data_IF_777505382079
#
_entry.id   IF_777505382079
#
_cell.length_a   1.000
_cell.length_b   1.000
_cell.length_c   1.000
_cell.angle_alpha   90.00
_cell.angle_beta   90.00
_cell.angle_gamma   90.00
#
_symmetry.space_group_name_H-M   'P 1'
#
loop_
_entity.id
_entity.type
_entity.pdbx_description
1 polymer ?
#
# COMPACT_ATOMS: atom_id res chain seq x y z
N UNK A 1 -21.64 -6.21 -29.28
CA UNK A 1 -22.05 -5.96 -27.53
C UNK A 1 -23.02 -6.74 -27.14
N UNK A 2 -22.92 -8.12 -26.57
CA UNK A 2 -24.30 -8.33 -25.96
C UNK A 2 -24.95 -7.81 -24.65
N UNK A 3 -26.22 -8.61 -24.51
CA UNK A 3 -26.69 -7.40 -23.28
C UNK A 3 -25.99 -7.80 -21.91
N UNK A 4 -25.73 -8.74 -21.54
CA UNK A 4 -24.88 -9.72 -20.54
C UNK A 4 -23.26 -8.80 -21.19
N UNK A 5 -22.88 -8.59 -21.56
CA UNK A 5 -21.57 -7.53 -21.48
C UNK A 5 -21.77 -6.04 -20.74
N UNK A 6 -22.67 -5.93 -21.49
CA UNK A 6 -23.56 -4.30 -21.27
C UNK A 6 -23.86 -4.30 -19.29
N UNK A 7 -24.37 -5.74 -19.16
CA UNK A 7 -24.99 -5.30 -17.41
C UNK A 7 -23.94 -5.70 -16.71
N UNK A 8 -22.80 -6.11 -17.14
CA UNK A 8 -21.64 -6.77 -16.49
C UNK A 8 -20.68 -5.63 -15.93
N UNK A 9 -20.62 -4.55 -17.33
CA UNK A 9 -19.64 -3.58 -17.15
C UNK A 9 -20.66 -2.34 -16.53
N UNK A 10 -21.90 -1.88 -16.85
CA UNK A 10 -22.50 -1.05 -15.36
C UNK A 10 -22.47 -1.52 -14.23
N UNK A 11 -22.48 -3.06 -13.83
CA UNK A 11 -22.02 -3.45 -12.35
C UNK A 11 -20.83 -3.21 -11.89
N UNK A 12 -19.94 -3.51 -13.27
CA UNK A 12 -18.35 -2.51 -12.12
C UNK A 12 -17.84 -1.23 -12.08
N UNK A 13 -18.89 -0.63 -13.04
CA UNK A 13 -18.87 1.12 -13.03
C UNK A 13 -19.34 1.26 -11.90
N UNK A 14 -20.64 0.66 -11.52
CA UNK A 14 -21.28 0.97 -10.24
C UNK A 14 -20.26 0.35 -8.89
N UNK A 15 -19.72 -0.65 -9.06
CA UNK A 15 -18.60 -1.31 -8.01
C UNK A 15 -17.90 0.03 -7.60
N UNK A 16 -17.29 0.71 -8.75
CA UNK A 16 -16.07 1.78 -8.71
C UNK A 16 -16.61 3.00 -8.20
N UNK A 17 -17.93 3.19 -8.55
CA UNK A 17 -18.68 4.61 -7.93
C UNK A 17 -18.27 4.27 -6.56
N UNK A 18 -18.92 3.31 -6.00
CA UNK A 18 -19.35 2.81 -4.19
C UNK A 18 -17.90 2.96 -3.74
N UNK A 19 -17.25 2.47 -4.60
CA UNK A 19 -15.45 2.23 -3.73
C UNK A 19 -15.03 3.83 -3.76
N UNK A 20 -15.29 4.90 -4.58
CA UNK A 20 -14.29 6.29 -4.91
C UNK A 20 -15.04 7.05 -3.66
N UNK A 21 -16.75 6.97 -3.82
CA UNK A 21 -17.02 7.61 -2.73
C UNK A 21 -17.03 7.25 -1.25
N UNK A 22 -16.75 5.94 -0.90
CA UNK A 22 -16.12 5.40 -0.11
C UNK A 22 -14.78 5.77 1.07
N UNK A 23 -13.87 5.95 -0.18
CA UNK A 23 -12.61 6.34 -0.06
C UNK A 23 -12.90 7.65 0.50
N UNK A 24 -13.10 8.74 -0.13
CA UNK A 24 -13.83 10.16 -0.08
C UNK A 24 -13.95 10.51 1.55
N UNK A 25 -14.77 9.56 1.46
CA UNK A 25 -15.83 9.72 2.96
C UNK A 25 -14.81 9.59 4.19
N UNK A 26 -14.09 8.05 3.84
CA UNK A 26 -12.89 8.05 4.55
C UNK A 26 -12.15 8.85 4.83
N UNK A 27 -11.75 9.33 4.61
CA UNK A 27 -10.59 10.44 4.05
C UNK A 27 -10.97 11.99 4.33
N UNK A 28 -12.28 12.00 4.33
CA UNK A 28 -13.40 13.56 5.03
C UNK A 28 -13.41 13.26 6.53
N UNK A 29 -13.72 12.06 7.00
CA UNK A 29 -14.46 12.12 8.50
C UNK A 29 -14.24 11.00 9.15
N UNK A 30 -13.21 9.86 8.48
CA UNK A 30 -12.44 9.19 9.00
C UNK A 30 -14.05 7.74 8.84
N UNK A 31 -13.48 6.36 8.88
CA UNK A 31 -13.94 5.35 8.41
C UNK A 31 -15.12 5.10 9.37
N UNK A 32 -15.24 5.33 10.86
CA UNK A 32 -15.94 5.19 12.00
C UNK A 32 -17.30 6.35 11.93
N UNK A 33 -16.91 7.60 11.28
CA UNK A 33 -18.17 8.54 11.39
C UNK A 33 -18.78 7.88 9.80
N UNK A 34 -18.40 7.48 9.13
CA UNK A 34 -18.94 6.64 7.83
C UNK A 34 -19.54 6.02 7.93
N UNK A 35 -21.21 6.06 7.06
CA UNK A 35 -22.01 4.77 6.90
C UNK A 35 -21.92 4.64 5.14
N UNK A 36 -22.88 3.44 5.52
CA UNK A 36 -23.20 2.65 4.05
C UNK A 36 -24.30 3.83 3.19
N UNK A 37 -25.48 4.70 4.13
CA UNK A 37 -26.05 5.33 3.95
C UNK A 37 -25.08 6.81 4.07
N UNK A 38 -24.38 7.52 4.16
CA UNK A 38 -23.12 8.35 3.73
C UNK A 38 -22.63 8.06 2.13
N UNK A 39 -22.39 6.97 1.83
CA UNK A 39 -22.25 6.44 0.93
C UNK A 39 -22.68 6.43 -0.28
N UNK A 40 -24.32 6.08 0.01
CA UNK A 40 -25.29 5.69 -0.85
C UNK A 40 -25.65 7.24 -1.24
N UNK A 41 -25.56 8.21 -0.50
CA UNK A 41 -26.27 9.67 -0.31
C UNK A 41 -25.47 10.42 -1.34
N UNK A 42 -24.13 9.85 -1.32
CA UNK A 42 -22.93 10.66 -1.70
C UNK A 42 -22.94 10.44 -3.66
N UNK A 43 -23.26 8.95 -3.52
CA UNK A 43 -23.82 8.66 -5.17
C UNK A 43 -24.92 9.11 -5.77
N UNK A 44 -26.00 9.70 -4.84
CA UNK A 44 -27.16 9.17 -4.86
C UNK A 44 -28.08 7.79 -5.23
N UNK A 45 -27.59 6.98 -4.45
CA UNK A 45 -28.42 5.72 -4.60
C UNK A 45 -28.95 5.58 -2.96
N UNK A 46 -29.80 4.13 -3.57
CA UNK A 46 -30.54 3.69 -2.43
C UNK A 46 -29.70 2.94 -1.58
N UNK A 47 -29.79 3.13 -0.14
CA UNK A 47 -28.71 1.96 0.86
C UNK A 47 -28.50 0.54 0.38
N UNK A 48 -30.03 0.59 0.05
CA UNK A 48 -30.33 -1.09 -0.71
C UNK A 48 -29.24 -1.98 -1.82
N UNK A 49 -29.20 -0.36 -2.88
CA UNK A 49 -28.51 -0.78 -4.04
C UNK A 49 -26.55 -0.51 -3.71
N UNK A 50 -26.49 -0.60 -2.23
CA UNK A 50 -24.82 -1.32 -1.93
C UNK A 50 -24.85 -2.23 -1.60
N UNK A 51 -26.05 -2.22 -0.62
CA UNK A 51 -26.27 -3.69 -0.33
C UNK A 51 -26.02 -5.17 -1.45
N UNK A 52 -26.09 -4.47 -2.81
CA UNK A 52 -26.24 -5.14 -4.06
C UNK A 52 -24.38 -5.97 -4.02
N UNK A 53 -23.61 -5.04 -3.56
CA UNK A 53 -22.41 -4.87 -3.95
C UNK A 53 -21.66 -5.74 -2.41
N UNK A 54 -22.09 -4.95 -1.43
CA UNK A 54 -21.07 -5.14 -0.45
C UNK A 54 -22.17 -5.75 0.62
N UNK A 55 -21.70 -6.77 1.50
CA UNK A 55 -22.18 -7.01 2.69
C UNK A 55 -22.57 -5.88 3.87
N UNK A 56 -21.49 -5.07 3.94
CA UNK A 56 -21.17 -4.14 5.23
C UNK A 56 -20.17 -3.25 4.69
N UNK A 57 -19.63 -2.00 5.69
CA UNK A 57 -18.82 -1.24 5.07
C UNK A 57 -17.21 -1.65 5.66
N UNK A 58 -17.00 -3.02 6.36
CA UNK A 58 -15.87 -3.55 6.23
C UNK A 58 -15.42 -4.42 4.81
N UNK A 59 -16.51 -5.35 4.18
CA UNK A 59 -16.44 -5.22 2.87
C UNK A 59 -15.70 -4.58 1.97
N UNK A 60 -16.32 -3.38 2.13
CA UNK A 60 -15.92 -2.08 1.20
C UNK A 60 -15.30 -1.78 1.33
N UNK A 61 -14.64 -1.72 2.96
CA UNK A 61 -12.71 -1.46 3.17
C UNK A 61 -12.00 -2.73 2.98
N UNK A 62 -12.38 -3.86 2.90
CA UNK A 62 -11.25 -4.54 2.70
C UNK A 62 -11.07 -4.76 1.20
N UNK A 63 -11.99 -4.05 0.08
CA UNK A 63 -12.09 -4.12 -1.35
C UNK A 63 -11.40 -3.01 -1.93
N UNK A 64 -11.16 -1.96 -0.68
CA UNK A 64 -10.49 -0.64 -1.17
C UNK A 64 -8.89 -0.55 -0.56
N UNK A 65 -8.71 -1.90 0.36
CA UNK A 65 -7.41 -2.25 0.56
C UNK A 65 -6.67 -2.84 0.01
N UNK A 66 -7.57 -4.14 -0.76
CA UNK A 66 -6.85 -5.03 -1.63
C UNK A 66 -6.58 -4.11 -2.79
N UNK A 67 -7.33 -3.40 -3.47
CA UNK A 67 -6.74 -2.13 -4.43
C UNK A 67 -5.66 -1.58 -4.02
N UNK A 68 -5.74 -0.92 -3.25
CA UNK A 68 -4.44 -0.18 -2.64
C UNK A 68 -3.12 -0.57 -2.64
N UNK A 69 -3.23 -2.32 -2.05
CA UNK A 69 -2.13 -2.82 -2.35
C UNK A 69 -1.57 -3.29 -3.91
N UNK A 70 -2.72 -3.78 -4.64
CA UNK A 70 -2.52 -3.96 -6.06
C UNK A 70 -2.05 -3.05 -6.32
N UNK A 71 -2.29 -1.49 -6.29
CA UNK A 71 -1.37 -0.42 -7.17
C UNK A 71 -0.12 -0.25 -6.59
N UNK A 72 0.49 -0.71 -5.18
CA UNK A 72 1.79 -0.39 -4.74
C UNK A 72 2.33 -1.42 -5.53
N UNK A 73 1.88 -2.98 -5.52
CA UNK A 73 2.04 -3.86 -6.17
C UNK A 73 3.01 -3.40 -7.64
N UNK A 74 1.76 -3.37 -8.59
CA UNK A 74 2.13 -2.62 -9.69
C UNK A 74 2.93 -1.88 -9.72
N UNK A 75 3.18 -0.59 -9.16
CA UNK A 75 4.33 0.02 -9.39
C UNK A 75 5.48 -0.27 -8.75
N UNK A 76 5.55 -1.16 -7.41
CA UNK A 76 6.90 -1.87 -7.14
C UNK A 76 7.39 -3.18 -8.19
N UNK A 77 6.36 -3.90 -8.71
CA UNK A 77 6.66 -5.16 -9.61
C UNK A 77 7.77 -4.50 -10.86
N UNK A 78 7.77 -2.88 -11.39
CA UNK A 78 8.94 -2.85 -12.34
C UNK A 78 10.34 -3.16 -12.21
N UNK A 79 10.53 -3.28 -10.51
CA UNK A 79 11.56 -3.65 -10.33
C UNK A 79 12.27 -4.79 -10.64
N UNK A 80 11.88 -5.68 -10.66
CA UNK A 80 11.74 -6.97 -10.85
C UNK A 80 12.83 -7.04 -12.62
N UNK A 81 12.51 -6.12 -12.94
CA UNK A 81 13.60 -6.20 -14.07
C UNK A 81 14.93 -5.90 -14.34
N UNK A 82 15.29 -5.41 -13.08
CA UNK A 82 16.70 -4.86 -12.59
C UNK A 82 17.55 -6.33 -12.41
N UNK A 83 18.49 -6.91 -12.37
CA UNK A 83 18.96 -8.21 -12.64
C UNK A 83 20.12 -8.10 -11.26
N UNK A 84 20.61 -6.91 -10.90
CA UNK A 84 21.64 -6.64 -9.76
C UNK A 84 20.75 -6.61 -7.92
N UNK A 85 20.40 -7.42 -7.52
CA UNK A 85 19.59 -7.18 -6.64
C UNK A 85 19.57 -6.23 -5.44
N UNK A 86 21.00 -5.60 -5.38
CA UNK A 86 21.42 -4.55 -4.63
C UNK A 86 20.66 -3.22 -5.14
N UNK A 87 21.30 -3.12 -6.76
CA UNK A 87 20.12 -2.04 -6.97
C UNK A 87 18.38 -2.30 -6.92
N UNK A 88 18.21 -3.06 -7.48
CA UNK A 88 16.87 -3.48 -7.05
C UNK A 88 16.34 -3.31 -5.34
N UNK A 89 16.94 -3.82 -4.16
CA UNK A 89 16.55 -3.01 -3.54
C UNK A 89 16.83 -1.85 -3.27
N UNK A 90 17.47 -1.09 -3.53
CA UNK A 90 17.54 0.44 -3.87
C UNK A 90 16.94 0.97 -4.64
N UNK A 91 16.27 0.47 -5.65
CA UNK A 91 14.75 0.83 -6.78
C UNK A 91 13.28 0.80 -5.65
N UNK A 92 13.54 -0.67 -5.07
CA UNK A 92 12.19 -0.66 -4.59
C UNK A 92 12.13 0.41 -3.20
N UNK A 93 12.87 0.80 -2.52
CA UNK A 93 12.75 1.62 -1.57
C UNK A 93 12.71 3.14 -1.84
N UNK A 94 13.36 3.86 -2.94
CA UNK A 94 12.80 4.77 -3.54
C UNK A 94 11.65 5.18 -4.22
N UNK A 95 11.02 3.73 -4.78
CA UNK A 95 9.70 3.39 -5.34
C UNK A 95 8.86 3.67 -4.59
N UNK A 96 8.83 2.68 -3.05
CA UNK A 96 8.07 2.63 -1.66
C UNK A 96 7.81 4.32 -1.08
N UNK A 97 9.40 4.96 -1.31
CA UNK A 97 8.96 6.18 -0.63
C UNK A 97 8.25 7.49 -2.09
N UNK A 98 8.43 7.50 -2.75
CA UNK A 98 7.69 7.34 -4.05
C UNK A 98 6.39 7.38 -3.87
N UNK A 99 5.94 6.71 -3.91
CA UNK A 99 4.52 6.18 -3.68
C UNK A 99 3.59 6.55 -2.73
N UNK A 100 4.29 6.24 -1.28
CA UNK A 100 3.68 7.29 -0.35
C UNK A 100 3.70 8.69 -0.29
N UNK A 101 4.62 9.10 -0.80
CA UNK A 101 4.50 10.66 -1.36
C UNK A 101 3.96 11.39 -2.20
N UNK A 102 3.75 10.48 -3.12
CA UNK A 102 2.18 10.48 -4.25
C UNK A 102 1.40 10.44 -3.89
N UNK A 103 1.25 9.64 -3.19
CA UNK A 103 -0.50 9.08 -2.74
C UNK A 103 -0.42 8.55 -1.41
N UNK A 104 -0.45 10.05 -0.50
CA UNK A 104 -0.41 9.56 1.33
C UNK A 104 -1.98 9.22 1.35
N UNK A 105 -3.07 9.49 1.02
CA UNK A 105 -4.31 8.81 1.11
C UNK A 105 -4.84 7.02 1.32
N UNK A 106 -4.00 6.76 -0.12
CA UNK A 106 -3.49 4.80 -0.38
C UNK A 106 -3.00 4.59 0.49
N UNK A 107 -1.91 5.72 1.24
CA UNK A 107 -0.66 4.61 2.22
C UNK A 107 -1.62 5.19 3.23
N UNK A 108 -2.33 5.83 4.03
CA UNK A 108 -3.03 5.94 5.37
C UNK A 108 -4.44 5.06 5.40
N UNK A 109 -4.63 4.72 3.83
CA UNK A 109 -5.44 3.59 4.23
C UNK A 109 -4.94 1.72 4.29
N UNK A 110 -3.47 1.81 4.07
CA UNK A 110 -3.18 0.42 3.83
C UNK A 110 -2.31 0.27 5.67
N UNK A 111 -2.13 1.37 5.84
CA UNK A 111 -1.03 1.20 7.39
C UNK A 111 -1.40 1.56 8.54
N UNK A 112 -2.28 2.68 8.37
CA UNK A 112 -2.79 3.43 9.52
C UNK A 112 -4.16 3.46 10.06
N UNK A 113 -5.14 3.30 9.13
CA UNK A 113 -6.43 2.79 10.00
C UNK A 113 -6.44 1.36 10.48
N UNK A 114 -6.49 1.52 12.17
CA UNK A 114 -6.76 0.47 13.35
C UNK A 114 -7.91 -0.85 12.59
N UNK A 115 -8.88 -0.53 12.70
CA UNK A 115 -9.89 -1.01 12.02
C UNK A 115 -9.76 -2.01 10.92
N UNK A 116 -9.23 -2.34 9.93
CA UNK A 116 -9.16 -3.48 9.19
C UNK A 116 -8.48 -4.32 9.54
N UNK A 117 -8.08 -4.78 10.10
CA UNK A 117 -6.84 -6.02 10.44
C UNK A 117 -7.82 -6.97 11.04
N UNK A 118 -8.89 -6.36 11.76
CA UNK A 118 -9.87 -7.45 12.44
C UNK A 118 -11.15 -7.77 11.19
N UNK A 119 -10.88 -7.61 10.84
CA UNK A 119 -11.98 -7.49 9.42
C UNK A 119 -11.18 -8.80 8.36
N UNK A 120 -10.17 -8.51 8.41
CA UNK A 120 -8.97 -9.14 7.97
C UNK A 120 -9.15 -10.86 7.99
N UNK A 121 -9.34 -10.74 9.71
CA UNK A 121 -8.74 -12.09 10.57
C UNK A 121 -10.36 -12.80 9.86
N UNK A 122 -11.41 -12.22 9.20
CA UNK A 122 -12.61 -13.04 8.85
C UNK A 122 -12.71 -13.33 7.65
N UNK A 123 -11.73 -12.13 6.64
CA UNK A 123 -11.95 -12.95 5.39
C UNK A 123 -10.03 -13.67 5.46
N UNK A 124 -10.75 -14.71 4.64
CA UNK A 124 -9.28 -15.68 3.90
C UNK A 124 -8.34 -14.98 2.97
N UNK A 125 -7.14 -14.96 3.42
CA UNK A 125 -5.75 -14.88 3.45
C UNK A 125 -5.57 -13.32 2.42
N UNK A 126 -5.01 -12.83 3.35
CA UNK A 126 -3.93 -11.54 2.52
C UNK A 126 -3.07 -11.48 1.31
N UNK A 127 -3.44 -11.87 0.71
CA UNK A 127 -2.61 -12.35 -0.76
C UNK A 127 -1.77 -11.28 -0.85
N UNK A 128 -2.59 -10.05 -1.16
CA UNK A 128 -1.70 -8.98 -1.30
C UNK A 128 -0.51 -8.41 -0.78
N UNK A 129 -0.47 -8.66 0.41
CA UNK A 129 -0.05 -8.40 1.68
C UNK A 129 1.13 -9.30 1.58
N UNK A 130 0.93 -10.68 1.05
CA UNK A 130 2.11 -11.32 1.02
C UNK A 130 2.56 -10.93 -0.80
N UNK A 131 1.96 -10.94 -1.59
CA UNK A 131 3.16 -10.26 -2.77
C UNK A 131 3.77 -9.27 -2.75
N UNK A 132 3.12 -8.53 -2.07
CA UNK A 132 3.88 -7.27 -1.98
C UNK A 132 5.63 -7.37 -1.13
N UNK A 133 5.01 -7.98 0.24
CA UNK A 133 6.07 -8.74 0.99
C UNK A 133 7.09 -9.35 -0.14
N UNK A 134 6.76 -10.75 -0.62
CA UNK A 134 7.58 -11.58 -0.96
C UNK A 134 8.27 -11.10 -2.58
N UNK A 135 8.19 -9.78 -2.89
CA UNK A 135 8.96 -8.63 -3.68
C UNK A 135 10.38 -8.83 -3.24
N UNK A 136 10.06 -7.92 -1.87
CA UNK A 136 11.24 -7.40 -1.06
C UNK A 136 11.92 -9.06 -0.41
N UNK A 137 11.85 -9.63 0.00
CA UNK A 137 11.61 -10.93 0.67
C UNK A 137 12.85 -11.98 -0.46
N UNK A 138 12.09 -11.78 -1.28
CA UNK A 138 12.56 -12.66 -3.09
C UNK A 138 14.54 -11.91 -3.27
N UNK A 139 13.80 -10.46 -3.08
CA UNK A 139 15.14 -10.04 -3.66
C UNK A 139 16.20 -9.41 -2.37
N UNK A 140 15.70 -9.92 -1.07
CA UNK A 140 17.03 -10.03 -0.21
C UNK A 140 17.60 -11.20 -0.14
N UNK A 141 16.84 -12.05 -0.71
CA UNK A 141 17.65 -13.97 -0.62
C UNK A 141 18.29 -13.51 -1.28
N UNK A 142 18.18 -13.41 -2.78
CA UNK A 142 18.52 -13.21 -4.31
C UNK A 142 20.20 -12.32 -3.59
N UNK A 143 20.10 -11.39 -3.07
CA UNK A 143 21.31 -10.93 -2.47
C UNK A 143 22.41 -11.75 -1.64
N UNK A 144 21.59 -12.54 -0.54
CA UNK A 144 22.18 -13.38 0.54
C UNK A 144 22.92 -14.23 -0.56
N UNK A 145 22.05 -14.70 -1.37
CA UNK A 145 22.90 -16.14 -2.02
C UNK A 145 24.12 -15.52 -3.14
N UNK A 146 23.76 -14.59 -3.47
CA UNK A 146 25.16 -13.69 -3.95
C UNK A 146 25.81 -13.35 -3.07
N UNK A 147 26.20 -13.14 -1.91
CA UNK A 147 26.80 -12.98 -0.82
C UNK A 147 27.00 -11.38 -0.81
N UNK A 148 25.82 -10.87 -0.99
CA UNK A 148 26.40 -9.11 -1.37
C UNK A 148 25.75 -9.01 0.00
N UNK A 149 24.73 -9.66 0.97
CA UNK A 149 24.02 -9.78 2.28
C UNK A 149 25.15 -10.51 3.23
N UNK A 150 25.21 -9.94 4.13
CA UNK A 150 25.50 -11.40 5.57
C UNK A 150 24.49 -12.22 5.30
N UNK A 151 24.82 -13.58 5.59
CA UNK A 151 23.70 -15.00 5.63
C UNK A 151 23.26 -14.66 7.12
N UNK A 152 21.91 -14.43 7.03
CA UNK A 152 20.92 -14.21 7.99
C UNK A 152 19.60 -15.05 7.79
N UNK A 153 18.72 -14.87 8.58
CA UNK A 153 17.15 -15.25 8.35
C UNK A 153 16.80 -13.79 7.40
N UNK A 154 16.20 -14.31 6.03
CA UNK A 154 15.68 -13.29 4.81
C UNK A 154 14.37 -12.39 5.43
N UNK A 155 13.59 -12.97 6.19
CA UNK A 155 12.48 -12.32 7.14
C UNK A 155 13.22 -11.42 8.04
N UNK A 156 13.69 -11.23 8.46
CA UNK A 156 14.68 -10.68 9.59
C UNK A 156 15.05 -9.47 9.06
N UNK A 157 15.75 -10.12 7.61
CA UNK A 157 16.59 -8.47 7.04
C UNK A 157 15.55 -7.63 6.12
N UNK A 158 14.61 -8.81 5.89
CA UNK A 158 13.39 -7.95 4.30
C UNK A 158 12.15 -6.80 5.86
N UNK A 159 12.18 -7.44 6.92
CA UNK A 159 11.55 -6.70 8.04
C UNK A 159 12.16 -5.69 8.58
N UNK A 160 13.64 -5.47 9.14
CA UNK A 160 14.03 -4.62 9.03
C UNK A 160 14.35 -3.57 7.81
N UNK A 161 14.59 -4.13 6.76
CA UNK A 161 14.68 -2.84 5.87
C UNK A 161 13.02 -2.31 5.36
N UNK A 162 12.14 -3.35 5.41
CA UNK A 162 11.22 -2.73 5.49
C UNK A 162 10.59 -1.38 6.52
N UNK A 163 10.77 -1.79 7.50
CA UNK A 163 10.61 -1.10 8.95
C UNK A 163 10.78 0.65 8.75
N UNK A 164 12.60 0.30 8.27
CA UNK A 164 13.49 1.67 7.80
C UNK A 164 12.38 2.62 6.50
N UNK A 165 12.81 2.41 5.91
CA UNK A 165 11.96 2.89 4.90
C UNK A 165 10.45 3.08 4.83
N UNK A 166 9.49 1.85 5.94
CA UNK A 166 8.25 2.64 6.11
C UNK A 166 8.36 3.66 7.07
N UNK A 167 9.32 3.27 8.00
CA UNK A 167 9.37 4.94 8.95
C UNK A 167 9.48 6.11 8.41
N UNK A 168 10.14 6.11 7.30
CA UNK A 168 10.36 7.37 6.42
C UNK A 168 9.36 7.93 5.83
N UNK A 169 8.62 7.13 5.07
CA UNK A 169 7.27 7.22 4.78
C UNK A 169 6.24 7.90 5.48
N UNK A 170 5.80 7.21 6.77
CA UNK A 170 5.36 7.94 7.51
C UNK A 170 5.66 9.11 8.17
N UNK A 171 6.56 9.05 8.53
CA UNK A 171 6.84 10.23 9.16
C UNK A 171 7.36 11.32 8.33
N UNK A 172 7.32 11.34 6.58
CA UNK A 172 7.22 11.89 5.52
C UNK A 172 5.63 12.75 5.47
N UNK A 173 4.30 11.38 5.53
CA UNK A 173 3.31 11.45 5.76
C UNK A 173 2.32 12.53 6.71
N UNK A 174 3.12 12.12 7.90
CA UNK A 174 3.11 13.02 9.02
C UNK A 174 3.70 14.28 9.40
N UNK A 175 4.24 14.90 8.48
CA UNK A 175 5.00 16.19 8.12
C UNK A 175 5.66 16.28 9.66
N UNK A 176 6.42 15.49 9.33
CA UNK A 176 7.44 14.81 11.08
C UNK A 176 9.01 15.49 10.99
N UNK A 177 9.20 15.93 9.98
CA UNK A 177 10.23 16.42 9.43
C UNK A 177 10.80 17.81 9.74
N UNK A 178 9.66 18.67 10.50
CA UNK A 178 9.98 19.99 10.39
C UNK A 178 11.17 20.64 11.40
N UNK A 179 11.96 19.36 12.17
CA UNK A 179 13.33 19.76 12.12
C UNK A 179 14.19 20.17 11.70
N UNK A 180 14.21 20.04 10.66
CA UNK A 180 15.05 20.37 8.69
C UNK A 180 14.21 21.47 8.33
N UNK A 181 15.07 22.17 7.35
CA UNK A 181 14.89 23.21 5.99
C UNK A 181 13.98 22.11 5.28
N UNK A 182 13.05 22.93 4.71
CA UNK A 182 12.05 22.47 4.01
C UNK A 182 12.31 21.62 2.50
N UNK A 183 13.35 22.77 1.80
CA UNK A 183 13.99 21.64 0.73
C UNK A 183 14.97 20.76 0.88
N UNK A 184 15.45 20.60 2.04
CA UNK A 184 16.31 19.52 2.10
C UNK A 184 15.47 18.82 2.95
N UNK A 185 14.28 18.37 3.32
CA UNK A 185 13.45 17.32 3.43
C UNK A 185 13.46 16.60 2.77
N UNK A 186 13.59 16.42 1.54
CA UNK A 186 13.23 15.37 0.33
C UNK A 186 14.44 14.84 0.05
N UNK A 187 15.59 15.72 -0.41
CA UNK A 187 16.84 15.23 -0.80
C UNK A 187 17.67 14.11 0.24
N UNK A 188 17.13 14.48 1.85
CA UNK A 188 17.48 13.97 2.46
C UNK A 188 16.67 12.82 3.26
N UNK A 189 15.40 12.87 2.76
CA UNK A 189 14.38 11.23 3.13
C UNK A 189 15.15 10.14 2.02
N UNK A 190 15.12 10.56 0.84
CA UNK A 190 15.60 9.69 -0.42
C UNK A 190 17.14 9.35 -0.56
N UNK A 191 18.09 10.37 -0.02
CA UNK A 191 19.85 9.44 1.00
C UNK A 191 19.59 8.69 2.03
N UNK A 192 18.85 9.18 2.78
CA UNK A 192 18.40 7.89 3.70
C UNK A 192 17.95 6.82 3.36
N UNK A 193 16.65 6.49 2.76
CA UNK A 193 16.67 5.16 2.12
C UNK A 193 17.56 4.78 1.02
N UNK A 194 18.49 5.58 0.81
CA UNK A 194 19.88 4.46 -0.25
C UNK A 194 20.73 4.47 0.90
N UNK A 195 20.96 4.80 1.87
CA UNK A 195 22.24 4.56 2.93
C UNK A 195 21.32 3.09 3.40
N UNK A 196 19.97 3.05 3.91
CA UNK A 196 19.48 1.40 4.63
C UNK A 196 20.03 0.44 3.99
N UNK A 197 19.70 0.31 2.56
CA UNK A 197 20.48 -0.44 1.54
C UNK A 197 21.73 -0.34 1.13
N UNK A 198 22.91 0.37 1.39
CA UNK A 198 24.13 0.21 1.19
C UNK A 198 24.79 -0.07 2.55
N UNK A 199 23.60 -0.13 4.12
CA UNK A 199 24.29 -0.96 5.06
C UNK A 199 24.02 -2.20 5.31
N UNK A 200 22.84 -2.79 4.33
CA UNK A 200 22.65 -4.22 4.43
C UNK A 200 23.75 -4.96 4.31
N UNK A 201 24.81 -4.22 3.17
CA UNK A 201 25.88 -4.97 2.83
C UNK A 201 26.72 -5.24 3.56
N UNK A 202 26.93 -4.31 5.07
CA UNK A 202 27.78 -4.45 6.22
C UNK A 202 27.17 -5.29 7.25
N UNK A 203 25.98 -5.29 7.18
CA UNK A 203 25.16 -5.83 8.31
C UNK A 203 24.33 -4.71 9.23
N UNK A 204 23.15 -4.71 9.62
CA UNK A 204 22.09 -3.60 10.23
C UNK A 204 23.21 -3.92 11.65
#
# INVERSE_FOLDING_TARGET
MGITERKEREKQELKQHILDAAMALFMEQGYEKTSIRNIAERIEYSPGTIYLYFKDKADIFLELHTMAFEVLFKHLAVTKEIKDPMERLRSLSQMYLKFAIDNPDLYDLMFILREPMEALDHHCGWEEGFKNYDLLRDTVLEAMEKGMIKKEDPDVISLAAWSLVHGLASLWIRKRFKMLPEEAVKPLVFKAADEICSRLKEGI
#
